data_IF_426852734191
#
_entry.id   IF_426852734191
#
_cell.length_a   1.000
_cell.length_b   1.000
_cell.length_c   1.000
_cell.angle_alpha   90.00
_cell.angle_beta   90.00
_cell.angle_gamma   90.00
#
_symmetry.space_group_name_H-M   'P 1'
#
loop_
_entity.id
_entity.type
_entity.pdbx_description
1 polymer ?
#
# COMPACT_ATOMS: atom_id res chain seq x y z
N UNK A 1 -41.17 -0.82 -33.20
CA UNK A 1 -39.74 -0.50 -33.16
C UNK A 1 -39.27 1.12 -33.01
N UNK A 2 -38.38 1.12 -31.50
CA UNK A 2 -38.06 1.88 -30.72
C UNK A 2 -37.91 1.46 -29.31
N UNK A 3 -36.32 2.04 -28.37
CA UNK A 3 -36.25 1.58 -27.24
C UNK A 3 -35.24 0.92 -27.20
N UNK A 4 -34.42 0.58 -27.13
CA UNK A 4 -33.74 2.35 -26.13
C UNK A 4 -31.93 2.08 -26.67
N UNK A 5 -31.14 3.01 -26.69
CA UNK A 5 -29.59 2.61 -26.45
C UNK A 5 -29.10 3.15 -25.41
N UNK A 6 -29.30 2.31 -23.91
CA UNK A 6 -29.11 2.54 -22.65
C UNK A 6 -27.72 2.41 -22.90
N UNK A 7 -26.62 3.41 -23.28
CA UNK A 7 -25.18 3.70 -22.35
C UNK A 7 -25.75 4.69 -21.37
N UNK A 8 -25.90 3.11 -20.38
CA UNK A 8 -25.66 3.55 -19.01
C UNK A 8 -24.21 3.40 -18.11
N UNK A 9 -23.73 5.10 -17.79
CA UNK A 9 -23.03 5.12 -16.75
C UNK A 9 -21.34 4.33 -16.58
N UNK A 10 -20.52 5.17 -17.00
CA UNK A 10 -19.37 5.50 -16.62
C UNK A 10 -19.29 5.89 -15.02
N UNK A 11 -19.41 5.08 -13.77
CA UNK A 11 -18.84 5.64 -12.88
C UNK A 11 -18.50 4.62 -11.94
N UNK A 12 -17.22 3.94 -11.56
CA UNK A 12 -16.95 2.93 -10.30
C UNK A 12 -15.87 4.09 -9.91
N UNK A 13 -15.65 5.11 -9.82
CA UNK A 13 -14.99 5.46 -9.06
C UNK A 13 -14.70 5.23 -7.29
N UNK A 14 -13.90 4.29 -6.95
CA UNK A 14 -13.04 3.74 -5.76
C UNK A 14 -14.33 4.07 -4.35
N UNK A 15 -15.34 2.75 -4.12
CA UNK A 15 -15.74 2.49 -2.95
C UNK A 15 -15.09 2.04 -1.97
N UNK A 16 -13.99 2.59 -1.73
CA UNK A 16 -13.42 1.82 -0.67
C UNK A 16 -13.53 2.06 0.70
N UNK A 17 -14.39 1.13 1.01
CA UNK A 17 -15.45 0.39 2.09
C UNK A 17 -15.19 -0.61 1.45
N UNK A 18 -13.94 -1.76 2.23
CA UNK A 18 -14.55 -3.49 2.31
C UNK A 18 -15.34 -3.75 2.81
N UNK A 19 -16.35 -4.89 2.74
CA UNK A 19 -17.07 -5.37 3.21
C UNK A 19 -16.20 -6.03 4.54
N UNK A 20 -16.71 -5.80 5.98
CA UNK A 20 -16.01 -6.12 7.08
C UNK A 20 -17.00 -7.31 7.94
N UNK A 21 -18.24 -7.18 7.25
CA UNK A 21 -19.12 -8.10 8.13
C UNK A 21 -18.75 -9.71 8.72
N UNK A 22 -18.03 -10.20 7.41
CA UNK A 22 -17.17 -11.87 7.90
C UNK A 22 -15.97 -11.48 8.03
N UNK A 23 -15.34 -11.06 8.42
CA UNK A 23 -13.54 -10.44 8.73
C UNK A 23 -13.32 -10.84 10.20
N UNK A 24 -12.59 -11.76 10.16
CA UNK A 24 -11.84 -12.17 11.14
C UNK A 24 -11.03 -11.21 11.88
N UNK A 25 -10.98 -11.11 13.28
CA UNK A 25 -10.64 -9.50 13.84
C UNK A 25 -9.06 -9.84 13.28
N UNK A 26 -8.37 -11.12 13.44
CA UNK A 26 -6.67 -11.70 12.94
C UNK A 26 -6.31 -11.32 11.35
N UNK A 27 -7.39 -11.24 10.39
CA UNK A 27 -7.57 -10.54 9.08
C UNK A 27 -7.59 -9.80 9.07
N UNK A 28 -7.67 -8.34 9.60
CA UNK A 28 -7.90 -7.27 9.28
C UNK A 28 -6.76 -6.05 8.73
N UNK A 29 -5.56 -6.94 9.46
CA UNK A 29 -4.85 -6.02 8.90
C UNK A 29 -4.05 -6.35 7.27
N UNK A 30 -4.37 -7.93 7.02
CA UNK A 30 -4.60 -8.15 5.37
C UNK A 30 -5.45 -7.13 4.91
N UNK A 31 -6.60 -7.77 4.77
CA UNK A 31 -7.52 -6.92 4.13
C UNK A 31 -7.59 -5.31 3.75
N UNK A 32 -6.64 -4.48 5.42
CA UNK A 32 -6.50 -3.27 4.79
C UNK A 32 -5.42 -2.91 3.93
N UNK A 33 -4.33 -3.92 3.90
CA UNK A 33 -3.67 -3.87 3.10
C UNK A 33 -3.90 -4.25 1.52
N UNK A 34 -4.70 -5.05 1.12
CA UNK A 34 -5.54 -5.32 -0.23
C UNK A 34 -5.97 -3.62 -0.11
N UNK A 35 -6.82 -3.66 -0.08
CA UNK A 35 -8.22 -2.23 0.09
C UNK A 35 -6.76 -0.72 -0.26
N UNK A 36 -5.39 -0.90 0.62
CA UNK A 36 -4.53 -0.01 0.45
C UNK A 36 -4.22 0.05 -1.14
N UNK A 37 -3.73 -1.24 -1.64
CA UNK A 37 -2.77 -1.56 -2.89
C UNK A 37 -3.96 -1.52 -4.08
N UNK A 38 -5.11 -1.32 -4.10
CA UNK A 38 -6.32 -0.56 -4.47
C UNK A 38 -6.69 0.20 -4.95
N UNK A 39 -7.01 0.78 -3.59
CA UNK A 39 -6.58 2.17 -3.78
C UNK A 39 -4.99 3.26 -4.60
N UNK A 40 -4.03 2.61 -4.03
CA UNK A 40 -2.81 3.12 -4.76
C UNK A 40 -3.04 2.15 -6.59
N UNK A 41 -3.29 1.45 -6.92
CA UNK A 41 -3.43 0.67 -8.26
C UNK A 41 -4.24 2.04 -8.70
N UNK A 42 -6.02 2.51 -8.78
CA UNK A 42 -6.48 3.15 -8.87
C UNK A 42 -6.15 4.12 -9.11
N UNK A 43 -5.17 5.11 -8.44
CA UNK A 43 -4.53 5.84 -8.40
C UNK A 43 -3.32 6.28 -8.94
N UNK A 44 -3.08 4.88 -9.57
CA UNK A 44 -1.92 4.96 -11.12
C UNK A 44 -0.84 5.38 -10.05
N UNK A 45 -0.53 5.03 -8.79
CA UNK A 45 1.05 5.27 -8.15
C UNK A 45 1.76 4.33 -8.47
N UNK A 46 2.93 4.41 -9.24
CA UNK A 46 4.21 3.56 -9.43
C UNK A 46 4.34 2.41 -8.57
N UNK A 47 4.48 1.05 -9.16
CA UNK A 47 4.51 0.05 -8.35
C UNK A 47 6.04 -0.53 -7.59
N UNK A 48 6.09 0.22 -6.52
CA UNK A 48 7.01 0.04 -5.11
C UNK A 48 8.08 0.80 -5.62
N UNK A 49 9.30 0.56 -4.54
CA UNK A 49 10.04 1.65 -5.04
C UNK A 49 11.37 1.04 -6.46
N UNK A 50 11.18 0.11 -7.09
CA UNK A 50 11.51 -0.35 -8.53
C UNK A 50 11.10 0.67 -9.14
N UNK A 51 9.94 0.73 -9.22
CA UNK A 51 9.42 2.14 -10.06
C UNK A 51 9.61 3.25 -10.36
N UNK A 52 10.33 3.91 -9.27
CA UNK A 52 10.58 5.40 -8.79
C UNK A 52 12.48 4.93 -9.12
N UNK A 53 13.23 4.38 -9.51
CA UNK A 53 14.15 3.85 -9.81
C UNK A 53 15.29 3.42 -8.42
N UNK A 54 14.57 2.98 -7.15
CA UNK A 54 15.62 2.45 -6.33
C UNK A 54 15.70 0.70 -6.54
N UNK A 55 17.15 0.28 -6.09
CA UNK A 55 17.78 -1.25 -6.15
C UNK A 55 17.06 -1.73 -4.64
N UNK A 56 17.45 -2.96 -4.90
CA UNK A 56 18.01 -3.85 -3.46
C UNK A 56 19.18 -3.08 -2.89
N UNK A 57 20.08 -2.86 -3.44
CA UNK A 57 21.33 -2.28 -3.02
C UNK A 57 21.12 -1.03 -2.49
N UNK A 58 19.74 -0.53 -2.44
CA UNK A 58 19.57 1.25 -1.88
C UNK A 58 19.31 0.64 -0.32
N UNK A 59 19.04 -0.82 0.05
CA UNK A 59 18.19 -0.74 1.55
C UNK A 59 19.19 -0.61 2.79
N UNK A 60 20.37 -0.93 2.00
CA UNK A 60 21.40 0.00 3.17
C UNK A 60 21.21 1.50 3.37
N UNK A 61 20.85 2.02 2.58
CA UNK A 61 21.30 3.25 2.65
C UNK A 61 20.16 4.13 3.12
N UNK A 62 18.80 3.19 2.67
CA UNK A 62 17.74 3.85 2.73
C UNK A 62 17.39 3.70 4.67
N UNK A 63 17.60 2.43 5.17
CA UNK A 63 18.05 1.85 6.94
C UNK A 63 18.42 3.02 7.25
N UNK A 64 19.77 3.22 7.30
CA UNK A 64 20.59 4.50 7.44
C UNK A 64 19.98 5.93 7.54
N UNK A 65 19.43 5.97 6.42
CA UNK A 65 18.60 7.57 6.22
C UNK A 65 17.36 7.57 7.13
N UNK A 66 16.76 6.10 7.37
CA UNK A 66 15.61 6.33 8.32
C UNK A 66 16.03 6.74 10.05
N UNK A 67 16.88 5.52 10.55
CA UNK A 67 16.84 6.00 11.86
C UNK A 67 17.24 6.96 12.21
N UNK A 68 17.72 7.74 12.14
CA UNK A 68 17.92 9.16 12.60
C UNK A 68 16.32 10.06 12.71
N UNK A 69 15.38 9.35 12.10
CA UNK A 69 14.32 10.40 11.80
C UNK A 69 13.25 10.01 13.27
N UNK A 70 13.95 10.17 14.27
CA UNK A 70 13.20 9.73 15.23
C UNK A 70 11.61 11.04 15.69
N UNK A 71 11.32 11.67 15.55
CA UNK A 71 10.21 12.51 15.51
C UNK A 71 9.21 11.18 14.71
N UNK A 72 8.87 10.68 13.52
CA UNK A 72 8.44 10.02 13.11
C UNK A 72 8.45 8.74 13.23
N UNK A 73 9.32 8.22 13.52
CA UNK A 73 9.62 6.43 13.59
C UNK A 73 8.94 6.30 14.90
N UNK A 74 9.04 7.08 16.32
CA UNK A 74 8.49 7.28 17.40
C UNK A 74 6.90 7.08 17.66
N UNK A 75 6.46 7.32 16.45
CA UNK A 75 4.83 7.18 15.63
C UNK A 75 4.51 5.74 15.87
N UNK A 76 4.81 5.15 15.52
CA UNK A 76 4.64 3.40 15.40
C UNK A 76 4.66 3.20 16.70
N UNK A 77 3.28 2.56 16.41
CA UNK A 77 2.78 1.88 17.41
C UNK A 77 3.41 0.81 18.29
N UNK A 78 4.49 0.33 16.99
CA UNK A 78 5.17 -1.36 17.75
C UNK A 78 7.14 -0.53 17.77
N UNK A 79 7.98 -1.14 18.11
CA UNK A 79 8.89 -0.80 18.48
C UNK A 79 9.63 -1.58 17.04
N UNK A 80 10.52 -0.74 16.73
CA UNK A 80 11.32 -1.88 15.25
C UNK A 80 12.89 -1.18 15.02
N UNK A 81 13.35 -2.62 14.59
CA UNK A 81 15.05 -2.48 14.60
C UNK A 81 15.16 -2.49 13.13
N UNK A 82 16.62 -2.21 12.92
CA UNK A 82 16.97 -2.45 11.35
C UNK A 82 16.42 -3.01 10.25
N UNK A 83 16.54 -3.89 10.81
CA UNK A 83 16.73 -5.21 10.50
C UNK A 83 14.70 -5.12 10.28
N UNK A 84 14.11 -5.02 11.04
CA UNK A 84 12.43 -4.60 10.40
C UNK A 84 12.48 -3.59 9.42
N UNK A 85 12.95 -2.12 9.51
CA UNK A 85 13.18 -1.75 8.49
C UNK A 85 13.71 -1.85 7.02
N UNK A 86 14.82 -2.96 7.39
CA UNK A 86 15.14 -3.02 5.69
C UNK A 86 14.30 -4.73 5.39
N UNK A 87 13.81 -5.16 6.27
CA UNK A 87 12.56 -6.17 5.37
C UNK A 87 11.37 -5.21 4.76
N UNK A 88 10.85 -4.27 5.66
CA UNK A 88 10.56 -3.13 4.61
C UNK A 88 10.01 -2.63 3.50
N UNK A 89 11.43 -2.32 3.57
CA UNK A 89 12.11 -1.57 1.95
C UNK A 89 12.19 -2.65 1.21
N UNK A 90 12.97 -4.22 1.46
CA UNK A 90 12.54 -5.31 0.59
C UNK A 90 10.95 -5.32 0.49
N UNK A 91 10.07 -5.65 1.38
CA UNK A 91 8.71 -6.06 0.68
C UNK A 91 8.03 -4.70 0.22
N UNK A 92 8.40 -3.33 -0.06
CA UNK A 92 8.13 -2.42 -0.84
C UNK A 92 8.85 -2.39 -2.53
N UNK A 93 9.46 -2.89 -2.34
CA UNK A 93 10.09 -3.22 -3.69
C UNK A 93 9.36 -3.02 -5.01
N UNK A 94 8.34 -3.93 -4.57
CA UNK A 94 6.79 -4.61 -5.39
C UNK A 94 5.84 -4.50 -4.89
N UNK A 95 4.73 -4.29 -4.96
CA UNK A 95 3.48 -3.62 -4.44
C UNK A 95 2.32 -4.65 -4.77
N UNK A 96 2.63 -4.50 -5.97
CA UNK A 96 1.00 -5.68 -6.93
C UNK A 96 1.51 -6.11 -7.84
#
# INVERSE_FOLDING_TARGET
MRRDSTRATSAGGPSSGADTRQVKRADAGLLLADVLRELLFSLQVEDGLVAVGYGTEDIPALVRGTVPQERVTKLSPREHTEEDLSRLFEASMKLY
#
